data_IF_651980622233
#
_entry.id   IF_651980622233
#
_cell.length_a   1.000
_cell.length_b   1.000
_cell.length_c   1.000
_cell.angle_alpha   90.00
_cell.angle_beta   90.00
_cell.angle_gamma   90.00
#
_symmetry.space_group_name_H-M   'P 1'
#
loop_
_entity.id
_entity.type
_entity.pdbx_description
1 polymer ?
#
# COMPACT_ATOMS: atom_id res chain seq x y z
N UNK A 1 -3.18 3.93 -23.96
CA UNK A 1 -2.72 3.87 -23.07
C UNK A 1 -2.37 3.68 -22.57
N UNK A 2 -2.04 4.09 -22.32
CA UNK A 2 -1.77 3.53 -21.85
C UNK A 2 -1.59 3.10 -21.20
N UNK A 3 -1.48 2.90 -20.84
CA UNK A 3 -0.74 2.94 -20.27
C UNK A 3 -0.53 2.40 -19.19
N UNK A 4 -0.98 2.01 -19.00
CA UNK A 4 -0.62 1.92 -17.77
C UNK A 4 0.10 1.09 -17.34
N UNK A 5 -0.26 1.28 -16.68
CA UNK A 5 0.20 0.19 -15.89
C UNK A 5 0.65 -0.19 -14.99
N UNK A 6 0.89 -0.20 -14.26
CA UNK A 6 1.17 -0.62 -13.16
C UNK A 6 2.29 0.07 -12.54
N UNK A 7 2.26 0.80 -12.62
CA UNK A 7 3.76 1.40 -12.19
C UNK A 7 3.57 1.59 -10.49
N UNK A 8 4.72 1.79 -10.28
CA UNK A 8 5.04 2.53 -8.69
C UNK A 8 5.22 3.87 -8.92
N UNK A 9 4.17 4.49 -8.49
CA UNK A 9 3.82 5.89 -8.09
C UNK A 9 4.21 6.57 -6.13
N UNK A 10 5.31 7.26 -6.60
CA UNK A 10 5.69 7.99 -5.54
C UNK A 10 5.28 8.98 -4.99
N UNK A 11 4.53 8.93 -3.68
CA UNK A 11 4.43 10.22 -3.24
C UNK A 11 4.87 11.12 -2.10
N UNK A 12 5.46 12.16 -2.24
CA UNK A 12 6.03 12.63 -0.30
C UNK A 12 4.99 13.05 -0.32
N UNK A 13 5.20 13.91 1.23
CA UNK A 13 4.95 14.83 1.76
C UNK A 13 3.12 15.38 1.31
N UNK A 14 3.00 16.48 1.24
CA UNK A 14 1.95 16.95 1.06
C UNK A 14 0.92 16.37 -0.31
N UNK A 15 1.92 16.10 -1.09
CA UNK A 15 1.42 15.58 -2.36
C UNK A 15 0.46 14.26 -2.40
N UNK A 16 1.21 13.58 -1.14
CA UNK A 16 0.75 12.23 -0.84
C UNK A 16 -1.33 12.39 -0.85
N UNK A 17 -1.48 13.25 -0.03
CA UNK A 17 -2.52 13.55 0.39
C UNK A 17 -3.42 14.12 -0.27
N UNK A 18 -2.82 15.27 -1.32
CA UNK A 18 -3.74 15.23 -2.09
C UNK A 18 -4.07 14.43 -3.25
N UNK A 19 -2.84 13.70 -3.86
CA UNK A 19 -3.53 11.97 -4.57
C UNK A 19 -4.52 11.48 -3.91
N UNK A 20 -4.56 11.19 -2.51
CA UNK A 20 -5.45 10.31 -2.05
C UNK A 20 -6.82 10.43 -2.34
N UNK A 21 -6.93 12.07 -2.03
CA UNK A 21 -8.64 12.59 -2.02
C UNK A 21 -9.32 12.07 -3.79
N UNK A 22 -8.45 11.89 -4.40
CA UNK A 22 -8.69 11.42 -5.98
C UNK A 22 -9.27 10.15 -6.08
N UNK A 23 -8.96 9.07 -4.96
CA UNK A 23 -8.86 7.65 -5.01
C UNK A 23 -10.68 7.44 -4.63
N UNK A 24 -11.47 6.86 -4.99
CA UNK A 24 -12.96 6.51 -4.60
C UNK A 24 -13.47 5.11 -5.35
N UNK A 25 -14.39 4.47 -4.29
CA UNK A 25 -14.68 3.48 -4.46
C UNK A 25 -13.80 2.30 -5.12
N UNK A 26 -11.89 2.58 -4.59
CA UNK A 26 -11.21 1.57 -4.83
C UNK A 26 -11.36 0.62 -3.92
N UNK A 27 -10.38 -0.23 -3.99
CA UNK A 27 -10.46 -1.39 -2.57
C UNK A 27 -9.01 -1.21 -2.10
N UNK A 28 -8.58 -0.61 -1.24
CA UNK A 28 -7.06 -0.49 -1.27
C UNK A 28 -6.23 -1.24 -0.03
N UNK A 29 -5.13 -1.98 -0.66
CA UNK A 29 -4.42 -2.78 0.76
C UNK A 29 -3.60 -1.59 0.93
N UNK A 30 -3.44 -1.35 2.40
CA UNK A 30 -2.91 -0.78 2.91
C UNK A 30 -1.79 -1.00 3.47
N UNK A 31 -0.28 -1.22 3.35
CA UNK A 31 0.76 -1.83 3.67
C UNK A 31 1.28 -0.98 4.54
N UNK A 32 1.36 -1.08 6.08
CA UNK A 32 2.12 0.12 6.93
C UNK A 32 2.96 0.02 7.72
N UNK A 33 4.10 0.69 7.94
CA UNK A 33 4.84 0.29 8.85
C UNK A 33 4.35 -0.03 10.51
N UNK A 34 4.68 -1.06 11.76
CA UNK A 34 3.40 -0.87 12.72
C UNK A 34 3.88 0.27 13.35
N UNK A 35 4.86 0.54 13.58
CA UNK A 35 5.44 2.17 14.18
C UNK A 35 4.25 3.27 13.48
N UNK A 36 3.55 3.27 12.09
CA UNK A 36 3.17 4.25 11.98
C UNK A 36 1.44 4.30 12.75
N UNK A 37 1.19 2.89 13.11
CA UNK A 37 -0.05 2.92 13.59
C UNK A 37 0.10 3.04 15.20
N UNK A 38 1.39 2.59 15.51
CA UNK A 38 1.31 3.43 17.50
C UNK A 38 1.05 4.75 17.42
N UNK A 39 2.11 5.59 16.55
CA UNK A 39 2.13 6.79 16.47
C UNK A 39 0.83 7.61 15.98
N UNK A 40 0.27 7.04 15.37
CA UNK A 40 -0.97 7.39 15.03
C UNK A 40 -1.29 8.06 13.85
N UNK A 41 0.16 8.55 13.18
CA UNK A 41 0.12 8.69 11.83
C UNK A 41 -0.87 7.92 10.18
N UNK A 42 -0.77 6.95 10.84
CA UNK A 42 -1.60 6.15 9.73
C UNK A 42 -3.33 6.90 9.49
N UNK A 43 -3.30 7.50 11.02
CA UNK A 43 -4.96 8.17 11.12
C UNK A 43 -4.81 8.95 9.73
N UNK A 44 -4.23 9.66 9.80
CA UNK A 44 -4.31 11.14 8.40
C UNK A 44 -4.08 10.17 7.37
N UNK A 45 -3.92 9.49 7.03
CA UNK A 45 -3.85 8.70 5.54
C UNK A 45 -5.16 8.11 5.15
N UNK A 46 -5.42 7.37 6.37
CA UNK A 46 -6.95 6.66 6.72
C UNK A 46 -8.18 7.65 6.51
N UNK A 47 -7.90 9.24 6.87
CA UNK A 47 -9.41 10.00 6.60
C UNK A 47 -9.10 10.25 5.48
N UNK A 48 -7.87 10.50 4.17
CA UNK A 48 -8.00 10.80 3.54
C UNK A 48 -8.17 9.78 2.44
N UNK A 49 -8.81 8.73 2.72
CA UNK A 49 -9.34 7.48 2.06
C UNK A 49 -10.26 6.90 1.99
N UNK A 50 -10.98 7.30 3.11
CA UNK A 50 -12.32 7.08 3.65
C UNK A 50 -13.80 7.29 2.41
N UNK A 51 -13.51 7.11 1.20
CA UNK A 51 -14.65 7.02 0.30
C UNK A 51 -14.16 5.73 -0.24
N UNK A 52 -13.20 5.10 0.08
CA UNK A 52 -12.78 3.36 -0.15
C UNK A 52 -12.57 2.64 0.81
N UNK A 53 -13.04 1.32 0.47
CA UNK A 53 -12.66 -0.14 1.21
C UNK A 53 -11.31 0.24 1.48
N UNK A 54 -10.59 -0.21 2.72
CA UNK A 54 -9.16 -0.59 2.87
C UNK A 54 -9.23 -1.26 4.12
N UNK A 55 -7.99 -2.14 3.54
CA UNK A 55 -8.06 -3.45 4.47
C UNK A 55 -6.00 -3.05 4.98
N UNK A 56 -6.21 -2.70 6.27
CA UNK A 56 -4.34 -2.36 6.91
C UNK A 56 -4.09 -3.80 7.12
N UNK A 57 -2.48 -3.81 6.35
CA UNK A 57 -1.13 -4.96 6.73
C UNK A 57 -0.31 -4.34 7.23
N UNK A 58 0.00 -4.62 8.29
CA UNK A 58 1.32 -4.18 9.35
C UNK A 58 2.39 -5.20 9.52
N UNK A 59 1.90 -6.06 9.08
CA UNK A 59 3.12 -7.63 9.48
C UNK A 59 4.14 -7.20 9.09
N UNK A 60 5.24 -6.17 8.89
CA UNK A 60 6.60 -5.89 7.99
C UNK A 60 7.57 -6.22 9.39
N UNK A 61 8.19 -7.26 8.80
CA UNK A 61 9.67 -7.50 9.11
C UNK A 61 10.76 -7.12 8.13
N UNK A 62 11.79 -6.55 8.20
CA UNK A 62 12.95 -6.85 7.74
C UNK A 62 13.09 -8.15 6.73
N UNK A 63 13.94 -8.48 5.97
CA UNK A 63 14.10 -9.78 4.89
C UNK A 63 12.84 -10.56 5.22
N UNK A 64 11.40 -10.40 5.24
CA UNK A 64 10.29 -10.86 5.57
C UNK A 64 10.50 -12.52 5.14
N UNK A 65 9.85 -14.04 5.57
CA UNK A 65 10.10 -15.00 4.95
C UNK A 65 9.09 -15.05 4.59
N UNK A 66 9.06 -16.23 3.41
CA UNK A 66 7.91 -16.08 2.27
C UNK A 66 6.91 -16.24 2.95
N UNK A 67 6.35 -16.76 4.02
CA UNK A 67 5.21 -17.06 4.82
C UNK A 67 3.86 -15.64 4.96
N UNK A 68 4.98 -14.52 5.35
CA UNK A 68 4.31 -13.30 5.58
C UNK A 68 4.05 -12.55 4.16
N UNK A 69 5.06 -13.06 3.42
CA UNK A 69 4.13 -12.77 1.71
C UNK A 69 3.34 -13.27 1.16
N UNK A 70 2.91 -14.41 1.58
CA UNK A 70 2.02 -15.41 1.37
C UNK A 70 0.27 -14.84 1.92
N UNK A 71 0.94 -14.55 3.36
CA UNK A 71 -0.21 -14.33 3.82
C UNK A 71 -0.79 -12.65 3.33
N UNK A 72 0.05 -12.07 2.99
CA UNK A 72 -0.68 -10.89 2.28
C UNK A 72 -1.02 -10.93 1.42
N UNK A 73 -0.57 -11.92 0.38
CA UNK A 73 -0.78 -11.95 -1.23
C UNK A 73 -2.51 -12.51 -0.91
N UNK A 74 -2.73 -13.78 -0.03
CA UNK A 74 -3.91 -14.10 0.36
C UNK A 74 -5.25 -13.02 0.66
N UNK A 75 -4.32 -12.11 1.50
CA UNK A 75 -5.60 -10.77 1.86
C UNK A 75 -5.41 -10.12 0.78
N UNK A 76 -4.73 -9.64 -0.04
CA UNK A 76 -5.01 -8.87 -1.20
C UNK A 76 -5.83 -9.66 -2.46
N UNK A 77 -5.92 -10.66 -2.26
CA UNK A 77 -6.94 -11.73 -3.19
C UNK A 77 -8.38 -11.72 -3.08
N UNK A 78 -8.07 -12.05 -1.31
CA UNK A 78 -9.89 -12.60 -0.48
C UNK A 78 -10.36 -10.75 -0.58
N UNK A 79 -9.66 -9.65 -0.61
CA UNK A 79 -10.56 -8.66 -0.45
C UNK A 79 -10.63 -7.90 -1.89
N UNK A 80 -9.95 -8.59 -2.80
CA UNK A 80 -10.23 -8.09 -4.33
C UNK A 80 -9.72 -6.53 -4.33
N UNK A 81 -8.10 -6.34 -4.14
CA UNK A 81 -8.20 -5.19 -3.29
C UNK A 81 -7.40 -4.76 -4.83
N UNK A 82 -7.38 -3.23 -5.47
CA UNK A 82 -7.08 -2.95 -7.16
C UNK A 82 -5.86 -1.93 -6.82
N UNK A 83 -5.46 -1.56 -5.26
CA UNK A 83 -4.73 -0.70 -5.18
C UNK A 83 -3.88 -1.12 -3.73
N UNK A 84 -2.46 -1.05 -3.82
CA UNK A 84 -1.54 -1.68 -2.74
C UNK A 84 -1.10 -0.38 -2.43
N UNK A 85 -1.08 0.34 -1.61
CA UNK A 85 -1.06 1.85 -0.54
C UNK A 85 -0.43 1.23 0.41
N UNK A 86 1.71 1.82 -0.49
CA UNK A 86 2.52 1.45 0.94
C UNK A 86 2.77 3.04 1.64
N UNK A 87 3.40 2.79 2.96
CA UNK A 87 3.29 3.95 4.13
C UNK A 87 4.33 2.79 4.84
N UNK A 88 5.75 3.76 4.82
CA UNK A 88 6.71 3.08 5.28
C UNK A 88 7.87 3.34 4.94
N UNK A 89 9.43 2.97 5.12
CA UNK A 89 10.85 2.54 5.09
C UNK A 89 10.76 1.65 4.07
N UNK A 90 11.95 1.09 3.67
CA UNK A 90 12.29 0.36 3.27
C UNK A 90 11.55 -1.22 3.17
N UNK A 91 11.45 -1.55 4.27
CA UNK A 91 11.18 -2.92 4.63
C UNK A 91 9.06 -2.58 4.11
N UNK A 92 8.74 -2.01 4.26
CA UNK A 92 7.38 -2.03 3.78
C UNK A 92 7.00 -1.69 2.63
N UNK A 93 8.00 -0.84 1.40
CA UNK A 93 7.94 -1.02 0.30
C UNK A 93 8.47 -2.19 -0.43
N UNK A 94 9.53 -3.03 0.17
CA UNK A 94 9.88 -4.28 -0.37
C UNK A 94 8.81 -5.35 -0.45
N UNK A 95 8.11 -5.29 0.77
CA UNK A 95 7.01 -6.18 1.24
C UNK A 95 6.00 -6.36 -0.13
N UNK A 96 5.80 -4.81 -0.23
CA UNK A 96 4.66 -4.34 -1.25
C UNK A 96 4.71 -4.72 -2.26
N UNK A 97 6.16 -4.41 -2.60
CA UNK A 97 6.32 -5.17 -4.09
C UNK A 97 6.35 -6.72 -3.99
N UNK A 98 7.03 -7.17 -3.39
CA UNK A 98 6.92 -8.74 -3.63
C UNK A 98 5.28 -9.19 -3.60
N UNK A 99 4.47 -8.56 -2.76
CA UNK A 99 3.50 -8.98 -2.61
C UNK A 99 2.26 -8.63 -4.25
N UNK A 100 2.45 -7.47 -4.13
CA UNK A 100 1.92 -7.01 -5.60
C UNK A 100 2.62 -8.14 -6.68
N UNK A 101 3.82 -8.53 -6.67
CA UNK A 101 4.71 -9.48 -8.17
C UNK A 101 3.63 -10.70 -7.90
N UNK A 102 3.32 -11.10 -6.90
CA UNK A 102 2.55 -12.02 -6.71
C UNK A 102 1.21 -12.29 -6.68
N UNK A 103 0.64 -11.46 -6.13
CA UNK A 103 -0.65 -11.45 -6.58
C UNK A 103 -0.95 -11.13 -7.90
N UNK A 104 -0.31 -10.53 -9.06
CA UNK A 104 -0.40 -10.44 -10.49
C UNK A 104 -0.23 -11.49 -10.86
N UNK A 105 0.28 -12.28 -10.21
CA UNK A 105 0.13 -13.28 -10.98
C UNK A 105 -0.72 -14.82 -10.90
N UNK A 106 -1.92 -14.04 -10.17
CA UNK A 106 -2.74 -14.87 -9.77
C UNK A 106 -3.92 -13.99 -9.94
N UNK A 107 -4.03 -13.19 -10.21
CA UNK A 107 -5.50 -12.26 -10.43
C UNK A 107 -5.38 -11.73 -11.95
N UNK A 108 -6.19 -11.42 -12.73
CA UNK A 108 -6.45 -11.54 -13.76
C UNK A 108 -6.39 -9.50 -13.99
N UNK A 109 -7.12 -8.61 -13.18
CA UNK A 109 -6.80 -7.41 -13.10
C UNK A 109 -5.28 -7.01 -12.27
N UNK A 110 -4.58 -5.64 -13.26
CA UNK A 110 -3.56 -6.15 -12.12
C UNK A 110 -3.65 -4.83 -11.39
N UNK A 111 -2.20 -5.03 -9.85
CA UNK A 111 -2.81 -4.39 -9.11
C UNK A 111 -1.67 -3.09 -8.77
N UNK A 112 -2.33 -1.82 -8.77
CA UNK A 112 -1.48 -0.95 -8.88
C UNK A 112 -0.95 -0.43 -7.11
N UNK A 113 0.42 0.21 -7.65
CA UNK A 113 0.92 0.09 -6.24
C UNK A 113 1.22 1.73 -6.29
N UNK A 114 0.98 2.22 -4.94
CA UNK A 114 1.27 4.00 -4.82
C UNK A 114 2.17 3.76 -3.44
N UNK A 115 3.17 4.58 -3.13
CA UNK A 115 4.02 4.47 -2.00
C UNK A 115 4.98 5.58 -1.86
N UNK A 116 4.87 6.23 -0.42
CA UNK A 116 4.76 7.51 0.45
C UNK A 116 5.65 7.01 1.37
N UNK A 117 6.87 8.06 1.52
CA UNK A 117 7.42 8.05 3.12
C UNK A 117 6.64 8.69 4.38
N UNK A 118 6.43 8.22 5.42
CA UNK A 118 5.87 8.85 6.06
C UNK A 118 6.03 10.14 6.40
N UNK A 119 7.08 10.87 6.70
CA UNK A 119 7.51 12.00 7.03
C UNK A 119 9.00 12.73 5.76
N UNK A 120 8.53 13.81 4.90
CA UNK A 120 9.43 14.10 4.62
C UNK A 120 10.79 14.86 5.45
N UNK A 121 10.24 15.25 6.54
CA UNK A 121 11.00 15.59 7.01
C UNK A 121 11.64 15.31 8.17
N UNK A 122 11.85 14.49 8.25
CA UNK A 122 12.58 14.15 8.47
C UNK A 122 13.33 13.85 8.36
N UNK A 123 13.44 14.21 8.32
CA UNK A 123 14.00 14.20 7.56
C UNK A 123 14.43 14.21 7.38
#
# INVERSE_FOLDING_TARGET
MQKIHFKTTIWLGSEVLEGLKELKNRRIFLVADPFLIENGQINEIVRHIDHNDYLVFSDIVPDPPIEKIVSGVKQIVDFQADIILTIGGGSAIDAAKAMKYFANRILTNKICLLYTSPSPRDS
#
